data_IF_831015398081
#
_entry.id   IF_831015398081
#
_cell.length_a   1.000
_cell.length_b   1.000
_cell.length_c   1.000
_cell.angle_alpha   90.00
_cell.angle_beta   90.00
_cell.angle_gamma   90.00
#
_symmetry.space_group_name_H-M   'P 1'
#
loop_
_entity.id
_entity.type
_entity.pdbx_description
1 polymer ?
#
# COMPACT_ATOMS: atom_id res chain seq x y z
N UNK A 1 -22.82 -7.56 -11.46
CA UNK A 1 -22.13 -6.17 -11.94
C UNK A 1 -22.16 -4.94 -11.87
N UNK A 2 -23.91 -4.63 -11.84
CA UNK A 2 -24.49 -3.47 -11.87
C UNK A 2 -24.74 -2.89 -10.12
N UNK A 3 -24.83 -3.76 -9.22
CA UNK A 3 -24.35 -3.21 -8.21
C UNK A 3 -23.33 -2.76 -7.29
N UNK A 4 -22.28 -2.60 -7.69
CA UNK A 4 -21.51 -1.88 -7.07
C UNK A 4 -21.35 -0.09 -8.00
N UNK A 5 -21.79 -0.35 -9.44
CA UNK A 5 -22.18 1.02 -10.03
C UNK A 5 -22.99 1.74 -9.87
N UNK A 6 -24.32 0.99 -9.26
CA UNK A 6 -25.47 1.39 -8.65
C UNK A 6 -25.48 2.17 -7.59
N UNK A 7 -25.13 1.46 -6.49
CA UNK A 7 -25.18 1.60 -5.17
C UNK A 7 -23.84 2.03 -4.91
N UNK A 8 -22.21 1.94 -4.97
CA UNK A 8 -21.35 2.63 -5.39
C UNK A 8 -20.89 3.94 -5.67
N UNK A 9 -21.04 3.68 -7.25
CA UNK A 9 -20.66 4.78 -7.81
C UNK A 9 -21.56 5.98 -8.11
N UNK A 10 -23.28 5.76 -8.09
CA UNK A 10 -24.14 6.79 -8.39
C UNK A 10 -24.72 6.97 -7.33
N UNK A 11 -24.92 6.22 -5.97
CA UNK A 11 -25.42 6.87 -4.65
C UNK A 11 -24.53 6.85 -3.81
N UNK A 12 -23.48 6.57 -3.45
CA UNK A 12 -21.72 6.96 -2.84
C UNK A 12 -22.35 5.76 -0.95
N UNK A 13 -23.16 4.75 -1.31
CA UNK A 13 -23.69 3.84 -0.81
C UNK A 13 -22.01 2.76 -0.44
N UNK A 14 -21.57 1.82 1.01
CA UNK A 14 -20.72 0.87 0.76
C UNK A 14 -21.89 0.05 0.54
N UNK A 15 -21.20 -1.40 -0.44
CA UNK A 15 -21.64 -2.45 -0.88
C UNK A 15 -21.75 -3.47 0.80
N UNK A 16 -21.83 -3.39 1.50
CA UNK A 16 -21.81 -3.88 2.46
C UNK A 16 -21.71 -5.59 2.34
N UNK A 17 -21.63 -6.40 1.67
CA UNK A 17 -21.99 -7.68 1.12
C UNK A 17 -20.49 -8.45 0.65
N UNK A 18 -19.94 -7.07 -0.08
CA UNK A 18 -18.85 -7.55 -0.97
C UNK A 18 -17.64 -6.75 0.12
N UNK A 19 -17.80 -6.17 1.63
CA UNK A 19 -16.68 -5.51 2.09
C UNK A 19 -15.70 -7.00 3.00
N UNK A 20 -14.68 -6.96 3.40
CA UNK A 20 -14.04 -7.84 3.96
C UNK A 20 -14.88 -7.91 5.19
N UNK A 21 -15.00 -9.18 5.38
CA UNK A 21 -15.63 -9.70 6.93
C UNK A 21 -14.58 -10.59 7.75
N UNK A 22 -14.36 -10.23 8.95
CA UNK A 22 -12.92 -10.67 9.55
C UNK A 22 -14.02 -12.48 9.79
N UNK A 23 -13.14 -12.99 9.48
CA UNK A 23 -13.81 -14.58 9.89
C UNK A 23 -14.15 -15.01 11.59
N UNK A 24 -13.21 -14.15 12.11
CA UNK A 24 -13.48 -14.23 13.89
C UNK A 24 -14.61 -13.48 14.55
N UNK A 25 -14.88 -12.29 14.05
CA UNK A 25 -15.47 -11.21 14.60
C UNK A 25 -17.22 -11.65 13.86
N UNK A 26 -16.83 -11.93 13.02
CA UNK A 26 -18.08 -11.21 11.39
C UNK A 26 -18.06 -10.05 11.57
N UNK A 27 -17.38 -8.88 11.76
CA UNK A 27 -17.43 -7.48 11.31
C UNK A 27 -17.17 -7.44 10.14
N UNK A 28 -17.27 -6.47 9.56
CA UNK A 28 -17.41 -6.11 8.44
C UNK A 28 -15.97 -4.60 7.83
N UNK A 29 -15.49 -4.51 7.14
CA UNK A 29 -14.26 -3.72 7.04
C UNK A 29 -14.03 -3.21 5.13
N UNK A 30 -14.25 -1.59 5.31
CA UNK A 30 -13.83 -0.99 4.03
C UNK A 30 -13.15 -0.85 4.22
N UNK A 31 -12.19 -0.02 5.04
CA UNK A 31 -10.80 0.09 5.57
C UNK A 31 -10.61 -0.48 6.88
N UNK A 32 -8.95 -0.02 6.88
CA UNK A 32 -8.02 -0.33 8.37
C UNK A 32 -8.76 -1.66 8.64
N UNK A 33 -8.49 -3.10 7.77
CA UNK A 33 -8.73 -4.46 7.99
C UNK A 33 -7.49 -4.88 9.41
N UNK A 34 -8.52 -5.11 10.50
CA UNK A 34 -7.99 -5.77 11.37
C UNK A 34 -6.24 -6.61 11.63
N UNK A 35 -6.13 -7.48 10.34
CA UNK A 35 -5.10 -8.19 9.97
C UNK A 35 -3.65 -7.67 9.67
N UNK A 36 -4.24 -6.22 9.95
CA UNK A 36 -2.75 -5.18 9.27
C UNK A 36 -2.07 -4.32 10.67
N UNK A 37 -3.26 -4.66 11.92
CA UNK A 37 -3.20 -3.82 12.42
C UNK A 37 -1.55 -4.54 13.58
N UNK A 38 -1.24 -3.71 13.77
CA UNK A 38 0.35 -4.42 14.49
C UNK A 38 1.51 -4.42 13.69
N UNK A 39 1.42 -4.58 12.36
CA UNK A 39 2.38 -4.63 11.46
C UNK A 39 2.63 -3.29 10.74
N UNK A 40 4.50 -3.48 10.89
CA UNK A 40 4.98 -2.66 10.30
C UNK A 40 5.33 -2.71 9.12
N UNK A 41 4.85 -2.35 8.32
CA UNK A 41 5.10 -2.73 6.71
C UNK A 41 6.35 -1.95 5.98
N UNK A 42 7.17 -1.93 6.26
CA UNK A 42 8.32 -1.34 5.44
C UNK A 42 8.81 -1.58 4.22
N UNK A 43 9.01 -3.24 3.78
CA UNK A 43 9.03 -2.87 2.24
C UNK A 43 7.04 -2.49 1.43
N UNK A 44 6.14 -2.88 2.18
CA UNK A 44 4.72 -2.86 1.33
C UNK A 44 4.16 -1.45 1.55
N UNK A 45 4.92 -0.65 2.09
CA UNK A 45 4.61 0.78 2.79
C UNK A 45 3.70 1.34 1.32
N UNK A 46 3.87 1.22 0.45
CA UNK A 46 3.13 2.03 -0.84
C UNK A 46 2.32 1.33 -1.39
N UNK A 47 2.51 0.29 -1.26
CA UNK A 47 1.48 -0.87 -2.01
C UNK A 47 0.04 -0.17 -1.45
N UNK A 48 -0.92 -0.39 -2.64
CA UNK A 48 -2.43 0.49 -2.14
C UNK A 48 -2.58 2.12 -2.27
N UNK A 49 -1.16 3.06 -2.21
CA UNK A 49 -0.89 4.25 -2.29
C UNK A 49 -0.64 4.75 -3.61
N UNK A 50 0.14 4.40 -4.00
CA UNK A 50 0.68 4.94 -5.54
C UNK A 50 0.57 4.10 -6.41
N UNK A 51 0.04 4.48 -7.87
CA UNK A 51 0.09 3.77 -9.17
C UNK A 51 1.76 2.88 -9.19
N UNK A 52 1.42 1.17 -9.28
CA UNK A 52 2.48 0.63 -9.92
C UNK A 52 3.47 1.25 -11.32
N UNK A 53 2.60 1.24 -11.78
CA UNK A 53 3.22 1.46 -13.60
C UNK A 53 3.69 3.07 -13.40
N UNK A 54 3.08 3.86 -12.53
CA UNK A 54 3.69 5.22 -12.67
C UNK A 54 5.16 5.52 -12.06
N UNK A 55 6.26 5.53 -12.78
CA UNK A 55 7.64 5.32 -11.64
C UNK A 55 7.55 7.09 -11.37
N UNK A 56 6.56 7.79 -11.88
CA UNK A 56 6.90 9.53 -11.21
C UNK A 56 6.23 9.15 -9.24
N UNK A 57 5.30 8.46 -9.38
CA UNK A 57 4.68 8.42 -8.23
C UNK A 57 5.96 7.29 -7.24
N UNK A 58 6.14 6.51 -7.73
CA UNK A 58 7.41 5.75 -7.07
C UNK A 58 8.44 6.54 -6.64
N UNK A 59 9.22 7.74 -7.20
CA UNK A 59 9.96 8.18 -7.34
C UNK A 59 9.48 9.31 -5.80
N UNK A 60 8.11 9.85 -6.19
CA UNK A 60 7.79 10.59 -5.09
C UNK A 60 7.99 10.11 -3.64
N UNK A 61 7.67 8.56 -3.78
CA UNK A 61 7.28 8.16 -2.39
C UNK A 61 8.79 7.47 -2.33
N UNK A 62 9.61 8.34 -2.16
CA UNK A 62 11.10 7.88 -1.91
C UNK A 62 11.60 6.87 -2.78
N UNK A 63 11.15 6.28 -3.63
CA UNK A 63 11.60 5.35 -4.52
C UNK A 63 13.20 5.70 -5.15
N UNK A 64 14.10 4.55 -5.77
CA UNK A 64 15.46 5.02 -5.82
C UNK A 64 16.46 5.56 -5.07
N UNK A 65 15.66 6.27 -4.05
CA UNK A 65 16.67 7.88 -3.16
C UNK A 65 18.20 7.05 -2.35
N UNK A 66 17.94 5.79 -2.12
CA UNK A 66 18.52 4.56 -1.23
C UNK A 66 19.88 4.20 -2.64
N UNK A 67 19.09 3.98 -3.34
CA UNK A 67 20.03 3.42 -4.90
C UNK A 67 20.63 4.72 -5.44
N UNK A 68 20.35 5.39 -5.64
CA UNK A 68 21.23 7.31 -6.03
C UNK A 68 22.03 7.47 -5.36
N UNK A 69 21.91 6.99 -3.99
CA UNK A 69 22.87 7.33 -2.57
C UNK A 69 24.15 6.39 -2.92
N UNK A 70 23.79 4.97 -3.02
CA UNK A 70 24.97 4.34 -3.17
C UNK A 70 25.89 4.64 -3.99
N UNK A 71 24.84 4.61 -5.52
CA UNK A 71 25.72 4.82 -6.56
C UNK A 71 26.67 5.81 -6.96
N UNK A 72 26.24 7.28 -6.05
CA UNK A 72 26.84 8.52 -6.27
C UNK A 72 27.65 9.16 -5.35
N UNK A 73 27.52 8.14 -4.35
CA UNK A 73 28.24 8.79 -2.47
C UNK A 73 28.76 7.74 -1.83
N UNK A 74 28.65 6.40 -1.80
CA UNK A 74 29.43 5.38 -1.41
C UNK A 74 30.15 4.42 -2.28
N UNK A 75 31.22 3.80 -1.21
CA UNK A 75 31.65 2.96 -2.15
C UNK A 75 30.93 1.35 -1.45
N UNK A 76 31.78 0.48 -2.45
CA UNK A 76 31.06 -0.93 -1.84
C UNK A 76 31.26 -1.74 -0.38
N UNK A 77 32.56 -0.85 0.43
CA UNK A 77 32.98 -1.15 1.45
C UNK A 77 31.99 -0.51 2.41
N UNK A 78 31.49 0.88 2.35
CA UNK A 78 30.37 1.78 2.79
C UNK A 78 29.38 1.47 2.82
N UNK A 79 28.44 0.36 2.00
CA UNK A 79 27.45 -0.60 1.41
C UNK A 79 27.45 -1.14 2.73
N UNK A 80 28.46 -2.24 2.39
CA UNK A 80 28.23 -3.14 3.57
C UNK A 80 28.39 -2.81 4.47
N UNK A 81 29.00 -1.66 5.08
CA UNK A 81 29.25 -1.51 6.85
C UNK A 81 27.76 -0.78 7.23
N UNK A 82 26.67 -0.51 6.29
CA UNK A 82 25.62 0.05 6.56
C UNK A 82 24.27 -0.78 7.05
N UNK A 83 24.59 -2.30 6.19
CA UNK A 83 23.52 -3.21 6.05
C UNK A 83 23.38 -4.06 7.40
#
# INVERSE_FOLDING_TARGET
>A
MTTIVEEHFIQRNQVEHLLFMDPNTKERFATNIPFHDGQLRIALRNVGYIALENILEYIAADGYQALAKVLFSMTPLDVIDVL
#
